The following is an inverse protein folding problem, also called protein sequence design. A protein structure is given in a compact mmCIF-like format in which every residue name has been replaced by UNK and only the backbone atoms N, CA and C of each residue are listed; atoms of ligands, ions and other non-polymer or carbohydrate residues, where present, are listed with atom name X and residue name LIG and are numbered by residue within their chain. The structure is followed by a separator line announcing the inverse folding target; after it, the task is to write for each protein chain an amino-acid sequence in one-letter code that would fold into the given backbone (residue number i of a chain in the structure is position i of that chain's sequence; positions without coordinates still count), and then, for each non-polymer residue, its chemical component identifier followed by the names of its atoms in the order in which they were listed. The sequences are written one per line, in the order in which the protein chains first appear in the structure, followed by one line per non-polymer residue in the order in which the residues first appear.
data_IF_045734369382
#
_entry.id   IF_045734369382
#
_cell.length_a   1.000
_cell.length_b   1.000
_cell.length_c   1.000
_cell.angle_alpha   90.00
_cell.angle_beta   90.00
_cell.angle_gamma   90.00
#
_symmetry.space_group_name_H-M   'P 1'
#
loop_
_entity.id
_entity.type
_entity.pdbx_description
1 polymer ?
#
# COMPACT_ATOMS: atom_id res chain seq x y z
N UNK A 1 -27.30 -35.55 -0.13
CA UNK A 1 -26.32 -34.56 0.45
C UNK A 1 -26.10 -33.54 0.18
N UNK A 2 -26.19 -32.41 1.00
CA UNK A 2 -26.33 -31.11 0.92
C UNK A 2 -25.02 -31.31 1.79
N UNK A 3 -24.02 -30.61 0.92
CA UNK A 3 -22.52 -30.10 1.35
C UNK A 3 -23.01 -28.18 2.16
N UNK A 4 -23.38 -28.06 3.30
CA UNK A 4 -23.13 -26.88 3.06
C UNK A 4 -21.67 -26.67 3.80
N UNK A 5 -20.90 -25.83 3.54
CA UNK A 5 -19.50 -25.25 3.53
C UNK A 5 -19.80 -24.08 4.19
N UNK A 6 -19.13 -24.44 6.02
CA UNK A 6 -19.28 -23.15 6.68
C UNK A 6 -18.36 -21.29 6.50
N UNK A 7 -19.20 -21.14 6.53
CA UNK A 7 -18.25 -19.55 5.95
C UNK A 7 -17.52 -19.32 6.08
N UNK A 8 -17.20 -19.97 7.76
CA UNK A 8 -15.65 -19.33 8.47
C UNK A 8 -14.82 -20.09 7.47
N UNK A 9 -14.73 -21.05 7.31
CA UNK A 9 -13.50 -22.08 6.51
C UNK A 9 -13.76 -21.60 5.04
N UNK A 10 -14.44 -21.06 4.34
CA UNK A 10 -14.26 -20.64 3.44
C UNK A 10 -13.94 -18.82 3.30
N UNK A 11 -13.74 -18.36 4.40
CA UNK A 11 -12.85 -16.88 4.90
C UNK A 11 -11.55 -17.40 4.92
N UNK A 12 -11.40 -18.23 5.65
CA UNK A 12 -9.90 -18.83 6.31
C UNK A 12 -9.33 -19.58 4.68
N UNK A 13 -10.14 -20.27 3.98
CA UNK A 13 -9.56 -20.66 2.58
C UNK A 13 -9.10 -19.22 1.52
N UNK A 14 -9.96 -18.31 1.46
CA UNK A 14 -9.81 -17.36 1.07
C UNK A 14 -8.25 -16.49 1.38
N UNK A 15 -8.77 -16.22 2.70
CA UNK A 15 -7.17 -15.65 3.18
C UNK A 15 -6.07 -15.86 3.14
N UNK A 16 -5.81 -17.19 3.04
CA UNK A 16 -4.93 -17.90 2.82
C UNK A 16 -4.63 -17.78 1.38
N UNK A 17 -5.31 -18.35 0.74
CA UNK A 17 -5.16 -18.16 -0.70
C UNK A 17 -4.53 -17.04 -1.17
N UNK A 18 -5.13 -15.75 -0.94
CA UNK A 18 -5.02 -14.10 -0.82
C UNK A 18 -3.44 -14.04 -0.29
N UNK A 19 -3.53 -14.77 0.66
CA UNK A 19 -1.85 -14.43 1.56
C UNK A 19 -0.92 -15.57 0.64
N UNK A 20 -1.22 -16.34 0.17
CA UNK A 20 -0.31 -16.91 -0.57
C UNK A 20 0.24 -16.70 -2.03
N UNK A 21 -1.08 -15.59 -2.67
CA UNK A 21 -0.86 -15.07 -4.08
C UNK A 21 -0.21 -13.73 -3.77
N UNK A 22 -0.15 -13.40 -2.13
CA UNK A 22 -0.03 -12.00 -1.86
C UNK A 22 1.97 -12.21 -1.79
N UNK A 23 2.12 -13.49 -1.42
CA UNK A 23 3.97 -13.58 -0.85
C UNK A 23 4.18 -14.04 -2.38
N UNK A 24 3.46 -14.61 -2.79
CA UNK A 24 4.22 -15.04 -4.63
C UNK A 24 4.78 -13.48 -5.54
N UNK A 25 3.38 -12.77 -4.90
CA UNK A 25 3.60 -11.38 -5.18
C UNK A 25 4.66 -10.68 -4.71
N UNK A 26 6.02 -11.37 -4.68
CA UNK A 26 6.90 -10.60 -3.85
C UNK A 26 7.29 -9.24 -5.36
N UNK A 27 6.29 -8.56 -5.30
CA UNK A 27 6.41 -7.29 -5.93
C UNK A 27 7.35 -6.59 -4.87
N UNK A 28 9.04 -6.78 -4.77
CA UNK A 28 9.64 -5.66 -4.21
C UNK A 28 9.28 -4.02 -4.37
N UNK A 29 8.52 -3.79 -5.50
CA UNK A 29 7.90 -2.63 -5.64
C UNK A 29 6.36 -2.59 -5.98
N UNK A 30 5.98 -1.80 -4.81
CA UNK A 30 4.29 -1.84 -5.11
C UNK A 30 3.73 -0.64 -5.37
N UNK A 31 3.64 -0.47 -6.92
CA UNK A 31 2.81 0.85 -7.42
C UNK A 31 1.72 0.94 -7.15
N UNK A 32 1.52 2.06 -6.08
CA UNK A 32 0.10 2.70 -5.52
C UNK A 32 -0.24 3.73 -6.62
N UNK A 33 -1.50 3.63 -6.97
CA UNK A 33 -1.68 4.70 -7.83
C UNK A 33 -2.73 5.68 -6.73
N UNK A 34 -1.94 7.12 -7.34
CA UNK A 34 -2.54 8.08 -6.35
C UNK A 34 -3.65 8.55 -6.70
N UNK A 35 -4.94 8.31 -7.04
CA UNK A 35 -5.87 8.65 -7.91
C UNK A 35 -6.40 7.85 -6.26
N UNK A 36 -5.91 6.48 -6.66
CA UNK A 36 -6.92 5.97 -4.84
C UNK A 36 -6.50 5.92 -3.66
N UNK A 37 -5.11 6.62 -3.70
CA UNK A 37 -4.33 7.21 -2.32
C UNK A 37 -5.03 8.42 -2.13
N UNK A 38 -5.21 9.03 -2.93
CA UNK A 38 -5.96 10.38 -3.09
C UNK A 38 -7.80 9.98 -2.49
N UNK A 39 -8.22 8.90 -3.04
CA UNK A 39 -9.66 8.66 -2.28
C UNK A 39 -9.35 8.02 -1.14
N UNK A 40 -8.61 7.18 -0.55
CA UNK A 40 -8.22 6.91 0.86
C UNK A 40 -7.72 7.98 1.79
N UNK A 41 -7.13 9.09 1.54
CA UNK A 41 -6.98 9.84 2.36
C UNK A 41 -7.56 11.29 2.38
N UNK A 42 -8.68 11.34 1.45
CA UNK A 42 -9.29 12.79 1.25
C UNK A 42 -8.29 14.02 0.83
N UNK A 43 -6.48 13.72 0.90
CA UNK A 43 -5.64 14.78 0.27
C UNK A 43 -5.76 14.92 -1.30
N UNK A 44 -5.95 16.24 -1.38
CA UNK A 44 -5.30 16.25 -3.20
C UNK A 44 -4.19 15.41 -3.82
N UNK A 45 -4.24 15.36 -4.79
CA UNK A 45 -3.20 14.76 -5.62
C UNK A 45 -1.80 15.60 -5.79
N UNK A 46 -2.39 17.15 -5.66
CA UNK A 46 -0.73 17.77 -5.26
C UNK A 46 -0.25 17.98 -4.23
N UNK A 47 -1.24 17.81 -2.95
CA UNK A 47 -0.61 17.38 -1.65
C UNK A 47 0.13 16.01 -1.58
N UNK A 48 -0.59 15.16 -1.84
CA UNK A 48 0.55 13.90 -2.26
C UNK A 48 1.91 14.29 -2.80
N UNK A 49 1.52 14.12 -4.10
CA UNK A 49 2.74 14.67 -4.80
C UNK A 49 3.78 15.83 -4.83
N UNK A 50 3.47 16.90 -4.01
CA UNK A 50 4.16 17.78 -3.63
C UNK A 50 5.13 18.17 -2.04
N UNK A 51 3.75 17.35 -0.92
CA UNK A 51 4.38 17.23 -0.12
C UNK A 51 4.60 16.39 0.51
N UNK A 52 3.80 15.33 0.99
CA UNK A 52 3.67 13.66 1.00
C UNK A 52 5.05 12.93 1.08
N UNK A 53 4.94 13.13 -0.83
CA UNK A 53 6.40 12.11 -1.28
C UNK A 53 7.60 13.05 -0.97
N UNK A 54 7.50 14.25 -1.05
CA UNK A 54 9.12 15.40 -0.71
C UNK A 54 9.35 14.82 1.12
N UNK A 55 8.30 14.20 1.84
CA UNK A 55 8.68 14.18 2.98
C UNK A 55 10.26 12.57 3.26
N UNK A 56 10.69 13.23 4.17
CA UNK A 56 12.25 12.51 4.36
C UNK A 56 12.08 11.01 4.53
N UNK A 57 10.75 10.81 5.38
CA UNK A 57 10.35 9.38 5.38
C UNK A 57 10.14 8.77 4.11
N UNK A 58 8.95 9.32 3.20
CA UNK A 58 8.85 8.68 2.04
C UNK A 58 10.14 8.76 0.39
N UNK A 59 10.92 9.74 0.96
CA UNK A 59 11.99 9.74 0.16
C UNK A 59 13.15 8.69 0.61
N UNK A 60 12.92 8.14 1.88
CA UNK A 60 14.58 7.13 2.42
C UNK A 60 14.17 6.12 1.66
N UNK A 61 12.51 5.80 1.67
CA UNK A 61 12.10 4.35 0.56
C UNK A 61 11.81 4.46 -0.78
N UNK A 62 12.09 5.67 -1.56
CA UNK A 62 11.32 5.67 -2.91
C UNK A 62 13.17 5.35 -3.46
N UNK A 63 12.68 4.92 -4.50
CA UNK A 63 14.05 4.64 -5.68
C UNK A 63 13.83 5.15 -6.96
N UNK A 64 14.15 5.43 -7.59
CA UNK A 64 14.29 6.17 -8.96
C UNK A 64 15.10 5.46 -10.15
N UNK A 65 14.29 4.84 -11.36
CA UNK A 65 14.70 4.32 -12.26
C UNK A 65 14.05 4.93 -13.19
N UNK A 66 15.50 6.02 -14.19
CA UNK A 66 14.71 6.81 -15.68
C UNK A 66 13.50 7.51 -14.41
N UNK A 67 12.79 8.24 -15.54
CA UNK A 67 11.15 8.80 -15.22
C UNK A 67 10.43 7.62 -14.06
N UNK A 68 11.01 6.57 -13.84
CA UNK A 68 9.92 5.84 -12.91
C UNK A 68 10.29 5.83 -11.33
N UNK A 69 9.17 6.22 -10.57
CA UNK A 69 9.38 6.36 -9.16
C UNK A 69 8.79 4.39 -8.50
N UNK A 70 9.90 4.51 -7.98
CA UNK A 70 9.36 3.45 -6.84
C UNK A 70 9.35 2.97 -5.80
N UNK A 71 8.44 2.41 -4.94
CA UNK A 71 8.45 2.66 -3.54
C UNK A 71 9.06 1.06 -2.81
N UNK A 72 9.60 1.08 -1.71
CA UNK A 72 9.66 -0.10 -1.21
C UNK A 72 8.85 -0.45 -0.56
N UNK A 73 8.87 -1.78 -0.60
CA UNK A 73 7.38 -2.60 -0.28
C UNK A 73 8.09 -3.54 1.08
N UNK A 74 7.53 -3.46 2.22
CA UNK A 74 6.31 -2.67 2.84
C UNK A 74 6.87 -1.51 3.30
N UNK A 75 7.65 -0.57 3.55
CA UNK A 75 8.49 0.20 4.11
C UNK A 75 7.51 1.41 3.90
N UNK A 76 7.43 1.87 2.74
CA UNK A 76 6.54 2.75 2.34
C UNK A 76 4.87 2.53 3.12
N UNK A 77 4.54 2.19 3.25
CA UNK A 77 3.33 2.10 4.33
C UNK A 77 3.68 2.53 5.75
N UNK A 78 4.75 2.26 6.30
CA UNK A 78 5.23 2.68 7.39
C UNK A 78 5.81 4.16 7.46
N UNK A 79 6.37 4.37 6.55
CA UNK A 79 6.38 5.96 6.26
C UNK A 79 5.12 7.04 5.57
N UNK A 80 4.50 6.23 5.20
CA UNK A 80 3.25 7.13 4.94
C UNK A 80 2.49 7.26 6.35
N UNK A 81 2.35 6.45 7.10
CA UNK A 81 1.68 6.46 8.21
C UNK A 81 2.34 7.37 9.17
N UNK A 82 3.71 7.88 9.27
CA UNK A 82 4.57 8.30 10.21
C UNK A 82 3.92 9.62 9.97
N UNK A 83 4.00 10.07 8.29
CA UNK A 83 4.26 11.64 7.71
C UNK A 83 2.81 11.92 8.13
N UNK A 84 1.31 11.05 7.80
CA UNK A 84 0.20 11.38 8.52
C UNK A 84 0.12 11.48 9.63
N UNK A 85 0.25 10.50 10.78
CA UNK A 85 0.78 11.28 11.66
C UNK A 85 1.32 12.28 13.03
N UNK A 86 1.78 12.79 12.01
CA UNK A 86 2.86 14.07 12.05
C UNK A 86 1.91 15.31 11.32
N UNK A 87 1.89 15.12 10.59
CA UNK A 87 0.34 16.59 9.46
C UNK A 87 -0.91 16.22 10.22
N UNK A 88 -1.13 15.13 10.31
CA UNK A 88 -2.38 15.60 11.05
C UNK A 88 -2.74 15.75 12.47
N UNK A 89 -1.51 16.16 13.24
CA UNK A 89 -1.69 16.85 14.13
C UNK A 89 -1.47 18.54 14.22
#
# INVERSE_FOLDING_TARGET
MNITIDDAVIVDLVKKQVGNVMADLELEFATVDINQLSEITSLSRSTLLNTITCEPEIVEVTRRIGSRVLYLYPEVLEAYKKVLERVGK
#
